data_IF_105379084323
#
_entry.id   IF_105379084323
#
_cell.length_a   1.000
_cell.length_b   1.000
_cell.length_c   1.000
_cell.angle_alpha   90.00
_cell.angle_beta   90.00
_cell.angle_gamma   90.00
#
_symmetry.space_group_name_H-M   'P 1'
#
loop_
_entity.id
_entity.type
_entity.pdbx_description
1 polymer ?
#
# COMPACT_ATOMS: atom_id res chain seq x y z
N UNK A 1 -14.85 -3.38 26.60
CA UNK A 1 -13.61 -3.15 26.96
C UNK A 1 -12.56 -4.11 26.01
N UNK A 2 -12.31 -5.56 26.16
CA UNK A 2 -11.39 -6.07 25.44
C UNK A 2 -11.36 -6.68 24.24
N UNK A 3 -12.95 -6.95 24.51
CA UNK A 3 -13.23 -7.39 22.93
C UNK A 3 -13.82 -6.15 22.34
N UNK A 4 -14.03 -4.96 22.35
CA UNK A 4 -13.98 -4.32 21.56
C UNK A 4 -12.61 -3.50 20.83
N UNK A 5 -11.58 -3.64 21.70
CA UNK A 5 -10.08 -3.82 21.19
C UNK A 5 -9.73 -4.70 20.05
N UNK A 6 -9.91 -5.60 20.38
CA UNK A 6 -9.76 -7.19 19.49
C UNK A 6 -10.45 -6.96 18.40
N UNK A 7 -11.77 -6.59 17.88
CA UNK A 7 -12.51 -6.19 17.46
C UNK A 7 -11.83 -5.02 16.10
N UNK A 8 -11.03 -4.23 17.14
CA UNK A 8 -10.71 -2.94 15.95
C UNK A 8 -9.28 -3.23 15.28
N UNK A 9 -8.32 -3.74 16.41
CA UNK A 9 -7.40 -4.40 15.57
C UNK A 9 -7.84 -5.47 14.46
N UNK A 10 -8.61 -6.43 14.28
CA UNK A 10 -9.50 -6.88 13.01
C UNK A 10 -9.88 -6.54 11.66
N UNK A 11 -10.65 -5.07 12.30
CA UNK A 11 -10.66 -4.37 11.19
C UNK A 11 -9.52 -3.42 10.69
N UNK A 12 -8.85 -3.15 11.20
CA UNK A 12 -7.60 -2.32 11.36
C UNK A 12 -6.93 -3.27 10.08
N UNK A 13 -6.62 -4.73 10.70
CA UNK A 13 -5.58 -5.32 9.59
C UNK A 13 -6.57 -5.81 8.47
N UNK A 14 -8.08 -6.06 8.41
CA UNK A 14 -8.48 -6.23 6.80
C UNK A 14 -8.36 -4.74 6.27
N UNK A 15 -8.95 -3.77 7.15
CA UNK A 15 -8.47 -2.11 6.36
C UNK A 15 -7.22 -2.25 5.71
N UNK A 16 -5.93 -3.14 5.94
CA UNK A 16 -4.13 -2.82 6.33
C UNK A 16 -4.35 -3.66 4.72
N UNK A 17 -5.31 -4.85 4.39
CA UNK A 17 -4.79 -5.73 3.35
C UNK A 17 -5.81 -5.15 2.57
N UNK A 18 -6.78 -5.06 2.67
CA UNK A 18 -8.05 -4.46 1.36
C UNK A 18 -7.30 -3.31 0.65
N UNK A 19 -6.22 -1.94 1.28
CA UNK A 19 -6.13 -0.91 0.64
C UNK A 19 -4.71 -1.42 -0.73
N UNK A 20 -3.98 -2.43 0.04
CA UNK A 20 -3.13 -2.96 -0.95
C UNK A 20 -3.91 -3.81 -2.25
N UNK A 21 -4.71 -4.20 -1.99
CA UNK A 21 -5.67 -4.87 -3.42
C UNK A 21 -6.10 -3.92 -3.81
N UNK A 22 -6.64 -2.32 -3.17
CA UNK A 22 -7.11 -1.19 -4.17
C UNK A 22 -5.86 -0.79 -4.81
N UNK A 23 -4.99 -0.70 -4.26
CA UNK A 23 -3.32 0.21 -4.56
C UNK A 23 -2.80 -0.81 -5.99
N UNK A 24 -3.11 -2.06 -6.04
CA UNK A 24 -2.58 -3.10 -7.03
C UNK A 24 -4.05 -2.94 -8.27
N UNK A 25 -5.27 -3.08 -7.56
CA UNK A 25 -6.10 -2.74 -8.53
C UNK A 25 -6.20 -1.61 -9.38
N UNK A 26 -5.71 -0.06 -8.53
CA UNK A 26 -5.49 1.34 -9.32
C UNK A 26 -4.09 0.83 -10.24
N UNK A 27 -3.46 0.29 -10.08
CA UNK A 27 -2.18 -0.53 -10.97
C UNK A 27 -2.73 -0.81 -12.38
N UNK A 28 -3.17 -1.74 -12.01
CA UNK A 28 -3.70 -2.59 -13.44
C UNK A 28 -4.49 -2.00 -14.24
N UNK A 29 -5.70 -0.85 -13.42
CA UNK A 29 -6.55 0.03 -13.97
C UNK A 29 -5.94 1.36 -14.85
N UNK A 30 -4.31 1.53 -14.12
CA UNK A 30 -3.80 2.73 -14.73
C UNK A 30 -3.07 2.23 -15.91
N UNK A 31 -2.30 0.88 -16.18
CA UNK A 31 -1.44 0.21 -16.89
C UNK A 31 -2.24 -0.16 -17.93
N UNK A 32 -4.07 -0.47 -18.03
CA UNK A 32 -4.67 -0.61 -19.16
C UNK A 32 -5.39 0.10 -19.86
N UNK A 33 -4.98 1.48 -19.50
CA UNK A 33 -5.27 2.93 -20.04
C UNK A 33 -6.85 3.14 -19.50
N UNK A 34 -7.19 2.36 -18.73
CA UNK A 34 -9.00 2.12 -18.30
C UNK A 34 -9.16 3.67 -17.25
N UNK A 35 -8.40 3.91 -16.53
CA UNK A 35 -7.75 4.65 -15.46
C UNK A 35 -7.19 5.67 -15.45
N UNK A 36 -7.14 6.64 -15.97
CA UNK A 36 -6.02 8.19 -15.65
C UNK A 36 -6.24 8.75 -14.18
N UNK A 37 -4.63 8.87 -14.04
CA UNK A 37 -4.82 9.50 -12.65
C UNK A 37 -5.08 11.21 -12.14
N UNK A 38 -5.72 11.72 -13.21
CA UNK A 38 -6.18 13.18 -13.49
C UNK A 38 -7.82 13.09 -13.50
N UNK A 39 -8.16 11.52 -13.51
CA UNK A 39 -9.96 11.43 -13.18
C UNK A 39 -9.88 11.06 -11.34
N UNK A 40 -8.81 11.55 -11.16
CA UNK A 40 -9.13 11.19 -9.52
C UNK A 40 -9.16 12.12 -9.05
N UNK A 41 -9.75 12.67 -7.45
CA UNK A 41 -10.03 13.75 -6.92
C UNK A 41 -8.35 14.04 -6.37
N UNK A 42 -7.90 15.19 -5.99
CA UNK A 42 -6.74 15.41 -5.71
C UNK A 42 -6.16 15.29 -3.95
N UNK A 43 -7.35 14.63 -3.55
CA UNK A 43 -7.11 14.11 -2.25
C UNK A 43 -6.68 12.64 -2.27
N UNK A 44 -7.86 11.69 -3.44
CA UNK A 44 -7.20 10.12 -3.47
C UNK A 44 -5.70 10.56 -4.19
N UNK A 45 -5.21 11.45 -4.76
CA UNK A 45 -4.42 10.90 -5.62
C UNK A 45 -3.36 11.17 -4.45
N UNK A 46 -3.43 11.98 -3.54
CA UNK A 46 -1.84 12.49 -2.61
C UNK A 46 -2.15 10.98 -1.29
N UNK A 47 -2.65 10.58 -1.11
CA UNK A 47 -3.10 9.53 -0.37
C UNK A 47 -3.02 7.83 -1.41
N UNK A 48 -3.12 7.82 -2.29
CA UNK A 48 -2.33 6.85 -3.54
C UNK A 48 -0.92 7.32 -3.22
N UNK A 49 -0.52 8.30 -3.41
CA UNK A 49 1.30 8.58 -3.54
C UNK A 49 1.87 8.87 -2.51
N UNK A 50 1.26 8.86 -1.28
CA UNK A 50 1.79 8.69 -0.08
C UNK A 50 1.66 7.32 -0.09
N UNK A 51 0.81 6.53 -0.16
CA UNK A 51 1.20 5.03 0.73
C UNK A 51 2.13 4.24 -0.66
N UNK A 52 2.47 4.55 -1.87
CA UNK A 52 3.22 3.85 -2.85
C UNK A 52 4.52 4.34 -2.51
N UNK A 53 4.93 5.45 -1.90
CA UNK A 53 5.94 5.85 -1.44
C UNK A 53 6.44 5.54 -0.36
N UNK A 54 5.33 5.30 0.59
CA UNK A 54 5.67 4.24 2.22
C UNK A 54 6.28 2.98 1.59
N UNK A 55 5.42 2.14 0.63
CA UNK A 55 5.69 1.08 0.38
C UNK A 55 6.86 0.67 -0.49
N UNK A 56 7.29 1.71 -1.36
CA UNK A 56 9.06 1.91 -1.86
C UNK A 56 9.55 1.87 -1.04
N UNK A 57 9.61 2.88 -0.24
CA UNK A 57 10.54 2.84 1.49
C UNK A 57 10.78 1.61 1.89
N UNK A 58 9.74 0.93 2.30
CA UNK A 58 9.67 -0.28 3.03
C UNK A 58 10.76 -1.53 2.14
N UNK A 59 10.21 -1.23 0.95
CA UNK A 59 10.38 -2.87 -0.26
C UNK A 59 12.15 -1.85 -0.39
N UNK A 60 13.09 -0.74 -0.47
CA UNK A 60 14.00 -0.30 -0.62
C UNK A 60 15.15 -0.85 0.84
N UNK A 61 14.39 -0.64 2.00
CA UNK A 61 14.55 -1.13 3.08
C UNK A 61 15.45 -2.69 3.40
N UNK A 62 13.68 -3.20 3.20
CA UNK A 62 14.19 -4.60 2.64
C UNK A 62 14.58 -5.17 1.42
N UNK A 63 15.14 -4.45 0.26
CA UNK A 63 15.71 -4.81 -0.45
C UNK A 63 17.78 -4.61 0.37
N UNK A 64 17.57 -3.85 0.47
CA UNK A 64 19.15 -3.46 1.82
C UNK A 64 19.36 -4.26 2.55
N UNK A 65 18.72 -4.80 3.55
CA UNK A 65 18.66 -5.85 4.10
C UNK A 65 19.01 -7.07 3.52
N UNK A 66 18.22 -7.46 2.72
CA UNK A 66 18.79 -8.49 1.78
C UNK A 66 19.92 -8.81 1.15
N UNK A 67 20.11 -7.48 0.71
CA UNK A 67 21.37 -6.97 0.25
C UNK A 67 22.98 -7.57 1.44
N UNK A 68 22.66 -7.68 2.55
CA UNK A 68 23.61 -7.89 3.19
C UNK A 68 23.78 -9.41 4.05
N UNK A 69 22.71 -10.86 3.17
CA UNK A 69 22.79 -12.09 3.69
C UNK A 69 23.37 -12.83 2.60
N UNK A 70 24.51 -11.46 1.43
CA UNK A 70 24.83 -12.34 0.32
C UNK A 70 26.21 -12.08 0.23
N UNK A 71 27.13 -11.89 1.44
CA UNK A 71 28.22 -11.97 1.57
C UNK A 71 29.20 -13.03 3.10
N UNK A 72 29.42 -14.18 2.79
CA UNK A 72 30.38 -15.07 3.00
C UNK A 72 29.77 -16.56 3.03
#
# INVERSE_FOLDING_TARGET
>A
MQHDKKKLVELSELDSDFIRVLEDLIDVLIANGTLRLTDLPPQALEKINRRKQARQKLRNSLNLLSDDDGIL
#
